data_IF_843556773628
#
_entry.id   IF_843556773628
#
_cell.length_a   1.000
_cell.length_b   1.000
_cell.length_c   1.000
_cell.angle_alpha   90.00
_cell.angle_beta   90.00
_cell.angle_gamma   90.00
#
_symmetry.space_group_name_H-M   'P 1'
#
loop_
_entity.id
_entity.type
_entity.pdbx_description
1 polymer ?
#
# COMPACT_ATOMS: atom_id res chain seq x y z
N UNK A 1 17.88 4.76 -3.82
CA UNK A 1 16.59 5.28 -4.12
C UNK A 1 16.20 5.83 -2.42
N UNK A 2 16.30 6.94 -1.91
CA UNK A 2 15.46 7.49 -0.72
C UNK A 2 14.35 6.69 -0.39
N UNK A 3 14.34 5.26 0.30
CA UNK A 3 12.92 4.79 1.00
C UNK A 3 12.06 5.89 1.83
N UNK A 4 10.69 6.68 0.79
CA UNK A 4 9.90 7.03 1.31
C UNK A 4 9.19 6.26 2.36
N UNK A 5 9.68 6.23 3.66
CA UNK A 5 9.01 5.82 4.54
C UNK A 5 7.22 5.67 4.42
N UNK A 6 6.92 6.73 4.50
CA UNK A 6 5.29 6.63 4.02
C UNK A 6 4.75 6.16 2.63
N UNK A 7 5.17 6.22 1.66
CA UNK A 7 4.88 5.51 0.20
C UNK A 7 5.02 4.19 0.97
N UNK A 8 6.01 3.31 1.76
CA UNK A 8 6.09 2.39 1.72
C UNK A 8 5.09 1.87 2.87
N UNK A 9 4.30 2.55 3.26
CA UNK A 9 3.75 2.19 4.51
C UNK A 9 2.57 2.34 3.92
N UNK A 10 1.89 3.40 2.80
CA UNK A 10 0.71 3.22 2.32
C UNK A 10 0.49 1.78 1.38
N UNK A 11 1.76 1.57 0.34
CA UNK A 11 1.55 0.58 -0.24
C UNK A 11 1.70 -0.86 0.75
N UNK A 12 2.10 -1.01 1.75
CA UNK A 12 2.22 -1.98 2.62
C UNK A 12 0.28 -2.28 3.14
N UNK A 13 -0.40 -0.79 3.42
CA UNK A 13 -1.87 -0.80 3.83
C UNK A 13 -2.86 -1.49 2.90
N UNK A 14 -2.27 -0.88 1.17
CA UNK A 14 -3.02 -1.61 0.16
C UNK A 14 -2.95 -2.94 0.26
N UNK A 15 -1.38 -3.43 0.41
CA UNK A 15 -1.29 -4.85 0.63
C UNK A 15 -1.64 -5.63 1.02
N UNK A 16 -2.18 -5.26 2.39
CA UNK A 16 -2.68 -5.92 3.89
C UNK A 16 -4.46 -5.64 3.02
N UNK A 17 -4.99 -5.08 2.95
CA UNK A 17 -6.08 -4.72 2.21
C UNK A 17 -6.60 -6.04 1.21
N UNK A 18 -5.40 -5.96 -0.06
CA UNK A 18 -6.02 -6.90 -0.77
C UNK A 18 -5.74 -8.25 -0.25
N UNK A 19 -4.95 -8.18 0.71
CA UNK A 19 -4.31 -9.91 1.39
C UNK A 19 -5.62 -9.97 2.58
N UNK A 20 -6.11 -9.59 3.05
CA UNK A 20 -7.06 -9.32 4.08
C UNK A 20 -8.59 -10.00 4.28
N UNK A 21 -8.64 -10.82 4.97
CA UNK A 21 -9.76 -11.78 5.06
C UNK A 21 -10.93 -10.90 5.26
N UNK A 22 -12.26 -11.33 4.90
CA UNK A 22 -13.46 -10.41 4.94
C UNK A 22 -13.61 -9.81 6.39
N UNK A 23 -13.43 -10.72 7.62
CA UNK A 23 -13.62 -9.92 8.91
C UNK A 23 -12.58 -8.69 8.95
N UNK A 24 -11.52 -8.93 8.56
CA UNK A 24 -10.27 -7.52 8.89
C UNK A 24 -10.56 -6.66 7.18
N UNK A 25 -11.54 -7.18 6.18
CA UNK A 25 -11.23 -6.07 5.07
C UNK A 25 -12.01 -4.61 5.30
N UNK A 26 -13.47 -4.46 6.27
CA UNK A 26 -13.38 -3.23 6.56
C UNK A 26 -12.63 -2.21 7.60
N UNK A 27 -11.96 -3.31 8.15
CA UNK A 27 -10.54 -2.42 8.70
C UNK A 27 -9.38 -1.74 7.89
N UNK A 28 -9.23 -2.63 7.17
CA UNK A 28 -8.18 -2.67 6.16
C UNK A 28 -8.14 -1.20 5.15
N UNK A 29 -9.89 -0.95 5.13
CA UNK A 29 -10.21 -0.14 4.16
C UNK A 29 -9.95 1.34 4.94
N UNK A 30 -10.62 1.44 6.05
CA UNK A 30 -10.56 2.31 7.05
C UNK A 30 -9.04 3.06 7.25
N UNK A 31 -8.09 2.39 7.35
CA UNK A 31 -6.64 2.49 7.57
C UNK A 31 -5.99 2.71 6.31
N UNK A 32 -6.21 1.99 4.98
CA UNK A 32 -6.07 2.28 3.59
C UNK A 32 -6.10 4.18 3.04
N UNK A 33 -7.97 4.22 3.99
CA UNK A 33 -8.54 5.58 3.36
C UNK A 33 -7.69 6.66 4.01
N UNK A 34 -7.78 6.29 5.73
CA UNK A 34 -6.84 7.27 6.56
C UNK A 34 -5.35 7.55 6.03
N UNK A 35 -4.81 6.91 5.42
CA UNK A 35 -3.30 7.35 5.29
C UNK A 35 -3.83 8.06 3.45
N UNK A 36 -4.68 7.67 2.72
CA UNK A 36 -4.65 8.58 1.75
C UNK A 36 -5.40 10.20 2.21
N UNK A 37 -6.23 10.23 2.65
CA UNK A 37 -6.53 11.42 3.57
C UNK A 37 -5.31 12.17 4.15
N UNK A 38 -4.76 11.86 4.59
CA UNK A 38 -3.51 11.98 5.67
C UNK A 38 -2.24 12.54 4.61
N UNK A 39 -2.37 11.96 3.31
CA UNK A 39 -1.57 12.62 2.62
C UNK A 39 -2.25 13.73 1.31
N UNK A 40 -3.57 13.69 1.14
CA UNK A 40 -3.97 14.60 0.46
C UNK A 40 -3.78 16.04 1.45
N UNK A 41 -4.34 15.46 2.82
CA UNK A 41 -4.12 17.16 3.54
C UNK A 41 -2.84 16.99 3.89
N UNK A 42 -1.55 16.46 3.49
CA UNK A 42 -0.61 17.08 4.04
C UNK A 42 0.20 18.16 2.60
N UNK A 43 -0.13 17.02 1.50
CA UNK A 43 -0.23 17.64 0.38
C UNK A 43 -0.36 19.45 -0.28
N UNK A 44 -1.36 19.41 0.34
CA UNK A 44 -2.27 20.63 0.00
C UNK A 44 -2.25 21.04 -0.99
N UNK A 45 -2.60 20.20 -2.45
CA UNK A 45 -2.51 20.55 -3.85
C UNK A 45 -4.16 20.23 -4.03
N UNK A 46 -4.73 21.50 -4.66
CA UNK A 46 -5.89 21.64 -5.01
C UNK A 46 -6.10 20.42 -5.86
N UNK A 47 -7.19 20.19 -5.77
CA UNK A 47 -7.78 18.71 -6.53
C UNK A 47 -7.37 17.98 -6.83
N UNK A 48 -6.87 17.21 -5.59
CA UNK A 48 -5.55 15.94 -5.31
C UNK A 48 -7.29 15.13 -4.85
N UNK A 49 -7.88 14.03 -5.03
CA UNK A 49 -8.78 13.18 -5.11
C UNK A 49 -8.03 11.84 -4.54
N UNK A 50 -8.35 11.02 -4.06
CA UNK A 50 -7.83 9.76 -3.26
C UNK A 50 -7.54 8.95 -4.81
N UNK A 51 -9.11 9.18 -5.81
CA UNK A 51 -8.81 8.07 -7.15
C UNK A 51 -7.35 9.04 -8.06
N UNK A 52 -6.98 10.08 -7.82
CA UNK A 52 -5.57 10.72 -8.21
C UNK A 52 -4.50 9.87 -7.94
N UNK A 53 -4.43 10.01 -6.42
CA UNK A 53 -3.20 9.38 -5.49
C UNK A 53 -3.72 7.54 -6.16
N UNK A 54 -4.40 6.83 -5.84
CA UNK A 54 -4.62 5.66 -6.49
C UNK A 54 -4.23 5.28 -7.89
N UNK A 55 -4.32 6.13 -8.94
CA UNK A 55 -4.04 5.83 -10.18
C UNK A 55 -2.52 6.28 -10.34
N UNK A 56 -1.70 7.30 -9.13
CA UNK A 56 -0.21 7.36 -9.09
C UNK A 56 0.51 6.34 -8.79
N UNK A 57 -0.16 5.50 -7.81
CA UNK A 57 0.22 4.42 -6.89
C UNK A 57 0.01 2.67 -7.54
N UNK A 58 -0.53 2.97 -8.76
CA UNK A 58 -0.46 1.45 -9.29
C UNK A 58 0.27 0.91 -9.75
N UNK A 59 1.34 1.38 -10.52
CA UNK A 59 2.53 1.04 -10.78
C UNK A 59 3.67 0.47 -9.50
N UNK A 60 3.58 1.62 -8.74
CA UNK A 60 4.58 1.40 -7.50
C UNK A 60 3.87 0.18 -6.64
N UNK A 61 2.62 0.06 -6.75
CA UNK A 61 1.64 -0.82 -5.82
C UNK A 61 2.05 -2.55 -6.63
N UNK A 62 2.25 -2.09 -8.08
CA UNK A 62 2.17 -3.43 -8.78
C UNK A 62 3.90 -4.16 -8.57
N UNK A 63 4.91 -3.16 -8.49
CA UNK A 63 5.94 -3.41 -8.39
C UNK A 63 5.93 -4.20 -6.78
N UNK A 64 5.71 -3.35 -5.81
CA UNK A 64 5.78 -4.09 -4.68
C UNK A 64 5.10 -5.28 -4.04
N UNK A 65 3.57 -5.42 -4.54
CA UNK A 65 3.19 -6.44 -4.86
C UNK A 65 3.82 -7.82 -5.14
N UNK A 66 4.67 -7.58 -6.38
CA UNK A 66 5.35 -8.38 -6.74
C UNK A 66 7.09 -8.98 -6.22
N UNK A 67 7.47 -8.08 -5.29
CA UNK A 67 8.53 -8.20 -4.33
C UNK A 67 8.17 -8.83 -2.80
N UNK A 68 6.53 -8.28 -2.94
CA UNK A 68 6.28 -9.10 -1.01
C UNK A 68 5.74 -10.46 -1.94
N UNK A 69 5.16 -10.77 -2.75
CA UNK A 69 5.50 -12.12 -3.08
C UNK A 69 6.26 -13.07 -3.16
N UNK A 70 7.32 -12.15 -3.96
CA UNK A 70 8.38 -12.95 -4.17
C UNK A 70 9.37 -13.78 -2.76
N UNK A 71 9.11 -11.98 -2.25
CA UNK A 71 9.50 -12.25 -0.77
C UNK A 71 9.28 -13.71 0.17
N UNK A 72 7.63 -13.84 0.00
CA UNK A 72 7.01 -14.76 0.80
C UNK A 72 7.33 -16.26 0.62
N UNK A 73 7.35 -15.97 -1.15
CA UNK A 73 7.71 -17.32 -2.09
C UNK A 73 9.19 -17.76 -1.83
N UNK A 74 10.08 -16.73 -1.53
CA UNK A 74 11.33 -16.99 -1.13
C UNK A 74 12.32 -17.35 0.28
N UNK A 75 11.37 -17.43 1.15
CA UNK A 75 11.35 -17.53 2.43
C UNK A 75 11.21 -19.25 2.68
N UNK A 76 10.34 -20.19 2.46
CA UNK A 76 10.32 -21.24 2.51
C UNK A 76 11.80 -22.29 2.31
N UNK A 77 12.48 -21.58 1.21
CA UNK A 77 14.12 -22.30 0.51
C UNK A 77 15.15 -21.98 1.63
N UNK A 78 15.00 -21.41 2.52
CA UNK A 78 16.36 -21.02 3.46
C UNK A 78 16.35 -22.07 4.67
N UNK A 79 15.59 -23.07 5.13
CA UNK A 79 15.71 -23.95 6.01
C UNK A 79 15.08 -25.54 5.65
N UNK A 80 16.12 -25.90 4.89
CA UNK A 80 17.34 -26.77 4.29
C UNK A 80 18.34 -26.74 4.51
#
# INVERSE_FOLDING_TARGET
MARNPELEALLQAKFDLDTADEEHKTAGERNYFARLDGIIARAAIPGMTRETIERSLLDPYREFKRAKLQEQRAKPARLR
#
